data_IF_100207446050
#
_entry.id   IF_100207446050
#
_cell.length_a   1.000
_cell.length_b   1.000
_cell.length_c   1.000
_cell.angle_alpha   90.00
_cell.angle_beta   90.00
_cell.angle_gamma   90.00
#
_symmetry.space_group_name_H-M   'P 1'
#
loop_
_entity.id
_entity.type
_entity.pdbx_description
1 polymer ?
#
# COMPACT_ATOMS: atom_id res chain seq x y z
N UNK A 1 36.19 1.46 -18.73
CA UNK A 1 35.99 2.04 -17.59
C UNK A 1 34.47 1.43 -17.72
N UNK A 2 34.60 0.42 -17.34
CA UNK A 2 32.81 0.07 -17.43
C UNK A 2 31.69 1.21 -16.57
N UNK A 3 30.90 1.51 -16.84
CA UNK A 3 30.10 2.23 -16.27
C UNK A 3 29.70 1.56 -15.00
N UNK A 4 29.80 1.97 -14.17
CA UNK A 4 29.10 1.63 -12.67
C UNK A 4 27.52 1.02 -13.10
N UNK A 5 26.78 -0.17 -12.50
CA UNK A 5 26.00 -0.63 -12.86
C UNK A 5 24.75 -0.07 -11.75
N UNK A 6 24.15 0.60 -12.11
CA UNK A 6 23.11 0.89 -11.06
C UNK A 6 21.65 0.45 -10.56
N UNK A 7 21.86 0.11 -9.43
CA UNK A 7 21.32 -1.28 -8.85
C UNK A 7 19.65 0.07 -8.21
N UNK A 8 18.79 -0.78 -8.86
CA UNK A 8 17.12 -0.18 -8.41
C UNK A 8 16.24 -1.02 -7.42
N UNK A 9 15.86 -0.78 -6.51
CA UNK A 9 14.83 -1.29 -6.28
C UNK A 9 13.50 -1.24 -6.25
N UNK A 10 12.73 -1.75 -7.39
CA UNK A 10 11.54 -1.10 -8.14
C UNK A 10 9.99 -1.88 -7.12
N UNK A 11 10.69 -2.58 -5.92
CA UNK A 11 9.03 -2.81 -4.87
C UNK A 11 9.35 -2.46 -3.36
N UNK A 12 10.09 -1.56 -3.44
CA UNK A 12 10.64 -1.25 -1.92
C UNK A 12 8.88 -0.78 -0.88
N UNK A 13 9.24 -1.29 0.07
CA UNK A 13 7.89 -0.83 0.87
C UNK A 13 8.71 0.12 2.03
N UNK A 14 7.43 1.37 2.25
CA UNK A 14 7.25 1.78 3.65
C UNK A 14 6.18 1.36 4.74
N UNK A 15 6.56 1.72 5.77
CA UNK A 15 5.51 1.36 6.91
C UNK A 15 5.14 3.02 7.67
N UNK A 16 4.05 3.14 6.95
CA UNK A 16 3.01 4.29 7.38
C UNK A 16 3.30 4.64 8.65
N UNK A 17 3.58 5.54 9.43
CA UNK A 17 3.50 6.13 10.85
C UNK A 17 1.77 5.81 11.28
N UNK A 18 1.20 4.96 12.35
CA UNK A 18 -0.08 4.97 12.43
C UNK A 18 -0.79 6.25 12.52
N UNK A 19 -0.31 7.39 12.42
CA UNK A 19 -1.12 8.36 12.50
C UNK A 19 -0.88 8.99 10.97
N UNK A 20 -0.58 8.50 10.13
CA UNK A 20 -0.22 9.20 8.94
C UNK A 20 -1.45 9.71 8.25
N UNK A 21 -2.67 8.75 8.59
CA UNK A 21 -4.11 9.31 7.49
C UNK A 21 -4.47 10.31 8.52
N UNK A 22 -4.64 10.24 10.01
CA UNK A 22 -5.24 11.46 10.40
C UNK A 22 -4.61 12.76 10.44
N UNK A 23 -2.98 12.87 10.04
CA UNK A 23 -2.45 13.98 9.84
C UNK A 23 -2.56 14.29 8.43
N UNK A 24 -2.47 13.54 7.55
CA UNK A 24 -2.58 13.89 6.22
C UNK A 24 -3.60 13.85 5.22
N UNK A 25 -5.19 13.45 5.80
CA UNK A 25 -6.26 13.36 5.31
C UNK A 25 -7.29 14.80 5.16
N UNK A 26 -8.16 14.88 4.19
CA UNK A 26 -9.01 16.41 4.68
C UNK A 26 -9.88 16.08 6.34
N UNK A 27 -9.86 17.55 6.76
CA UNK A 27 -10.41 17.56 7.74
C UNK A 27 -11.68 16.25 8.24
N UNK A 28 -12.55 17.04 7.02
CA UNK A 28 -13.80 16.42 6.86
C UNK A 28 -13.92 14.93 6.69
N UNK A 29 -12.53 14.33 6.76
CA UNK A 29 -12.93 12.68 6.68
C UNK A 29 -12.04 11.79 7.82
N UNK A 30 -11.62 13.05 8.62
CA UNK A 30 -10.61 12.79 9.76
C UNK A 30 -10.86 11.68 10.86
N UNK A 31 -12.29 11.59 11.15
CA UNK A 31 -13.09 10.82 11.93
C UNK A 31 -13.17 9.49 11.84
N UNK A 32 -12.92 9.12 10.28
CA UNK A 32 -13.41 8.05 9.85
C UNK A 32 -11.72 7.56 9.25
N UNK A 33 -10.37 8.09 9.44
CA UNK A 33 -9.39 8.12 8.90
C UNK A 33 -8.38 6.59 9.73
N UNK A 34 -8.25 6.01 8.58
CA UNK A 34 -7.14 5.16 8.81
C UNK A 34 -6.47 5.37 9.95
N UNK A 35 -6.46 3.95 11.16
CA UNK A 35 -5.97 4.25 12.40
C UNK A 35 -5.66 2.45 13.31
N UNK A 36 -4.39 2.71 14.08
CA UNK A 36 -4.90 1.55 14.55
C UNK A 36 -5.13 1.61 15.88
N UNK A 37 -6.19 0.90 16.38
CA UNK A 37 -6.88 0.35 18.03
C UNK A 37 -6.45 -0.89 18.52
N UNK A 38 -7.22 -0.76 19.56
CA UNK A 38 -7.01 -1.99 20.88
C UNK A 38 -8.44 -2.51 20.68
N UNK A 39 -8.19 -3.44 20.31
CA UNK A 39 -9.67 -4.33 20.73
C UNK A 39 -9.79 -5.14 22.33
N UNK A 40 -11.01 -5.68 23.05
CA UNK A 40 -11.44 -6.08 23.98
C UNK A 40 -9.84 -6.74 24.57
N UNK A 41 -9.38 -7.71 24.10
CA UNK A 41 -8.30 -8.16 24.43
C UNK A 41 -7.19 -7.90 24.20
N UNK A 42 -7.05 -6.56 24.14
CA UNK A 42 -5.70 -5.53 24.06
C UNK A 42 -5.02 -5.52 22.94
N UNK A 43 -5.11 -6.31 21.88
CA UNK A 43 -4.74 -6.77 20.34
C UNK A 43 -4.94 -6.14 19.22
N UNK A 44 -3.62 -5.00 18.48
CA UNK A 44 -4.06 -3.69 17.58
C UNK A 44 -4.80 -4.90 16.70
N UNK A 45 -5.60 -3.55 16.16
CA UNK A 45 -6.50 -4.04 14.43
C UNK A 45 -6.52 -2.40 14.05
N UNK A 46 -6.02 -3.20 12.60
CA UNK A 46 -5.95 -1.69 11.69
C UNK A 46 -7.57 -1.49 11.43
N UNK A 47 -8.08 -0.29 11.17
CA UNK A 47 -9.53 0.52 11.04
C UNK A 47 -9.37 0.88 10.64
N UNK A 48 -10.55 0.67 9.53
CA UNK A 48 -10.77 1.23 8.08
C UNK A 48 -12.68 1.72 7.74
N UNK A 49 -12.23 3.21 7.76
CA UNK A 49 -13.99 3.68 7.96
C UNK A 49 -14.74 3.17 9.09
N UNK A 50 -13.50 3.27 10.71
CA UNK A 50 -14.22 2.76 11.74
C UNK A 50 -14.72 1.48 12.17
N UNK A 51 -14.17 0.85 11.11
CA UNK A 51 -14.31 -0.73 11.21
C UNK A 51 -13.16 -1.95 11.24
N UNK A 52 -12.98 -2.59 11.86
CA UNK A 52 -11.91 -3.61 12.30
C UNK A 52 -11.73 -4.40 10.91
N UNK A 53 -10.58 -4.12 10.68
CA UNK A 53 -9.84 -5.29 9.81
C UNK A 53 -9.99 -7.12 10.02
N UNK A 54 -10.57 -7.99 9.67
CA UNK A 54 -10.88 -8.83 10.22
C UNK A 54 -9.55 -10.12 10.47
N UNK A 55 -8.79 -9.82 9.04
CA UNK A 55 -8.15 -10.57 8.67
C UNK A 55 -6.82 -11.04 9.62
N UNK A 56 -6.38 -9.32 9.56
CA UNK A 56 -5.30 -8.87 10.91
C UNK A 56 -5.77 -8.38 11.94
N UNK A 57 -5.99 -9.69 13.21
CA UNK A 57 -6.32 -9.71 14.62
C UNK A 57 -5.13 -9.70 15.37
N UNK A 58 -4.43 -8.67 15.69
CA UNK A 58 -2.70 -8.67 16.36
C UNK A 58 -1.90 -8.90 15.48
N UNK A 59 -0.84 -9.14 16.17
CA UNK A 59 0.25 -9.30 15.30
C UNK A 59 0.79 -8.28 13.91
N UNK A 60 0.53 -7.11 14.51
CA UNK A 60 0.48 -5.91 13.31
C UNK A 60 2.00 -5.55 12.88
N UNK A 61 2.95 -6.15 14.08
CA UNK A 61 4.66 -5.74 13.45
C UNK A 61 4.76 -6.82 12.66
N UNK A 62 4.23 -8.27 12.06
CA UNK A 62 4.20 -9.07 11.20
C UNK A 62 4.25 -8.06 9.73
N UNK A 63 3.80 -6.99 9.76
CA UNK A 63 3.67 -5.83 8.53
C UNK A 63 4.86 -5.28 8.12
N UNK A 64 5.94 -5.13 9.35
CA UNK A 64 7.55 -4.91 9.28
C UNK A 64 8.48 -6.00 8.55
N UNK A 65 7.76 -7.01 8.00
CA UNK A 65 8.24 -8.01 7.06
C UNK A 65 9.38 -9.02 8.15
N UNK A 66 10.69 -9.47 8.00
CA UNK A 66 11.55 -10.09 8.57
C UNK A 66 12.21 -9.36 8.86
N UNK A 67 12.59 -9.87 10.61
CA UNK A 67 13.44 -9.35 11.53
C UNK A 67 14.66 -10.17 11.42
N UNK A 68 15.23 -10.14 10.06
CA UNK A 68 17.20 -10.41 10.04
C UNK A 68 17.98 -10.93 11.47
N UNK A 69 18.06 -9.97 11.90
CA UNK A 69 19.17 -10.15 13.45
C UNK A 69 18.60 -10.98 14.32
N UNK A 70 16.81 -11.55 14.28
CA UNK A 70 16.32 -12.33 14.91
C UNK A 70 16.03 -13.77 14.71
N UNK A 71 16.46 -13.65 13.19
CA UNK A 71 16.43 -15.07 11.93
C UNK A 71 15.18 -15.51 12.46
N UNK A 72 13.80 -14.66 12.46
CA UNK A 72 12.53 -15.00 13.22
C UNK A 72 11.63 -13.84 11.45
N UNK A 73 10.77 -15.18 10.70
CA UNK A 73 9.69 -14.23 10.03
C UNK A 73 8.88 -13.43 11.47
N UNK A 74 8.53 -12.32 11.15
CA UNK A 74 8.30 -11.61 12.27
C UNK A 74 7.02 -12.22 13.16
N UNK A 75 7.46 -13.14 13.75
CA UNK A 75 6.33 -14.07 14.07
C UNK A 75 5.85 -13.34 15.55
N UNK A 76 4.84 -13.25 15.48
CA UNK A 76 4.42 -14.07 15.60
C UNK A 76 3.49 -15.16 17.20
N UNK A 77 3.13 -14.10 17.69
CA UNK A 77 2.63 -13.60 18.89
C UNK A 77 1.39 -12.05 18.11
N UNK A 78 -0.22 -12.71 18.94
CA UNK A 78 -0.69 -11.28 18.25
C UNK A 78 -0.67 -10.24 19.41
N UNK A 79 0.26 -10.22 20.28
CA UNK A 79 0.73 -9.42 21.28
C UNK A 79 1.67 -8.61 20.74
N UNK A 80 2.28 -9.04 19.01
CA UNK A 80 3.48 -8.03 18.67
C UNK A 80 2.91 -7.03 17.62
N UNK A 81 3.55 -5.69 18.35
CA UNK A 81 2.79 -4.65 18.00
C UNK A 81 2.68 -4.07 16.76
N UNK A 82 2.39 -3.05 15.96
CA UNK A 82 3.00 -2.67 14.41
C UNK A 82 4.16 -1.88 14.85
N UNK A 83 4.45 -0.97 16.09
CA UNK A 83 5.93 -0.10 16.25
C UNK A 83 6.76 -1.33 16.94
N UNK A 84 6.86 -2.25 17.44
CA UNK A 84 7.64 -3.06 17.88
C UNK A 84 8.55 -3.75 16.22
N UNK A 85 7.35 -4.01 15.39
CA UNK A 85 7.60 -4.20 13.96
C UNK A 85 8.58 -3.57 13.03
N UNK A 86 8.14 -2.21 13.36
CA UNK A 86 8.54 -1.33 12.03
C UNK A 86 10.03 -0.74 12.47
N UNK A 87 10.50 -1.29 11.20
CA UNK A 87 12.12 -0.52 11.48
C UNK A 87 12.46 0.71 11.55
N UNK A 88 13.39 1.36 11.71
CA UNK A 88 13.52 2.91 11.19
C UNK A 88 13.20 3.50 9.69
N UNK A 89 13.85 2.49 8.96
CA UNK A 89 14.43 2.65 7.48
C UNK A 89 12.30 2.49 6.65
N UNK A 90 11.92 2.33 7.29
CA UNK A 90 10.06 2.19 7.02
C UNK A 90 9.43 3.26 6.67
N UNK A 91 9.82 4.36 8.19
CA UNK A 91 8.84 5.08 8.47
C UNK A 91 9.78 6.87 8.35
N UNK A 92 11.04 6.42 8.29
CA UNK A 92 12.20 7.75 8.37
C UNK A 92 13.15 7.85 7.55
N UNK A 93 13.03 8.98 6.41
CA UNK A 93 13.99 8.78 5.18
C UNK A 93 15.50 8.67 5.66
N UNK A 94 15.89 8.99 6.61
CA UNK A 94 17.12 9.24 7.09
C UNK A 94 17.79 7.79 6.84
N UNK A 95 17.10 6.71 7.51
CA UNK A 95 17.13 5.67 8.13
C UNK A 95 17.29 4.85 6.50
N UNK A 96 16.38 5.17 5.90
CA UNK A 96 15.99 4.17 4.82
C UNK A 96 17.14 4.62 3.87
N UNK A 97 18.00 5.52 3.33
CA UNK A 97 18.88 5.86 2.72
C UNK A 97 20.50 5.15 3.39
N UNK A 98 20.36 5.39 5.08
CA UNK A 98 21.64 4.19 5.40
C UNK A 98 21.52 2.66 5.17
N UNK A 99 19.86 2.22 5.13
CA UNK A 99 19.76 1.08 4.78
C UNK A 99 19.85 0.62 3.07
N UNK A 100 19.36 1.82 2.09
CA UNK A 100 20.19 1.70 1.03
C UNK A 100 21.70 1.22 0.73
N UNK A 101 21.90 2.10 1.72
CA UNK A 101 23.73 2.32 1.37
C UNK A 101 24.66 0.76 1.96
N UNK A 102 23.25 0.27 3.20
CA UNK A 102 24.10 -1.01 3.36
C UNK A 102 23.63 -2.55 2.42
N UNK A 103 23.00 -2.25 1.72
CA UNK A 103 22.53 -2.82 0.87
C UNK A 103 23.27 -2.87 -0.67
N UNK A 104 23.83 -1.75 -0.62
CA UNK A 104 23.68 -1.35 -2.37
C UNK A 104 23.10 -1.05 -3.46
N UNK A 105 21.90 -0.92 -3.06
CA UNK A 105 20.59 -0.08 -3.83
C UNK A 105 21.48 1.17 -4.23
N UNK A 106 21.17 1.76 -5.26
CA UNK A 106 21.52 3.18 -5.55
C UNK A 106 20.00 4.36 -5.50
N UNK A 107 19.06 3.67 -5.86
CA UNK A 107 16.98 4.23 -5.90
C UNK A 107 16.59 3.06 -5.66
N UNK A 108 14.95 3.40 -5.39
CA UNK A 108 13.61 2.77 -4.79
C UNK A 108 13.25 2.97 -4.94
N UNK A 109 11.78 2.42 -5.41
CA UNK A 109 10.46 3.03 -6.16
C UNK A 109 9.89 2.66 -4.05
N UNK A 110 9.22 3.23 -3.97
CA UNK A 110 8.36 3.05 -2.67
C UNK A 110 7.19 2.79 -2.42
N UNK A 111 6.38 1.65 -2.27
CA UNK A 111 5.12 1.16 -2.28
C UNK A 111 4.42 1.11 -0.63
N UNK A 112 3.08 1.35 -0.60
CA UNK A 112 2.77 1.62 0.77
C UNK A 112 2.37 0.00 1.41
N UNK A 113 2.57 0.02 2.81
CA UNK A 113 2.18 -1.48 3.24
C UNK A 113 0.91 -1.18 4.06
N UNK A 114 0.29 -0.43 4.97
CA UNK A 114 -0.83 -0.15 5.49
C UNK A 114 -1.95 0.10 4.49
N UNK A 115 -1.32 0.85 3.01
CA UNK A 115 -2.44 1.13 2.26
C UNK A 115 -2.53 0.10 1.18
N UNK A 116 -2.02 -0.90 1.51
CA UNK A 116 -2.41 -2.19 0.74
C UNK A 116 -3.71 -2.92 1.46
N UNK A 117 -4.00 -3.00 2.65
CA UNK A 117 -4.83 -3.19 3.25
C UNK A 117 -6.31 -2.82 3.34
N UNK A 118 -6.74 -1.45 2.81
CA UNK A 118 -7.47 -1.35 3.14
C UNK A 118 -8.96 -1.34 1.76
N UNK A 119 -8.66 -1.53 0.66
CA UNK A 119 -9.24 -1.28 -0.76
C UNK A 119 -10.61 -2.46 -0.56
N UNK A 120 -10.06 -3.64 0.04
CA UNK A 120 -11.59 -4.56 0.02
C UNK A 120 -12.47 -3.99 0.85
N UNK A 121 -12.15 -3.35 2.20
CA UNK A 121 -12.66 -2.83 2.57
C UNK A 121 -14.09 -2.04 2.82
N UNK A 122 -13.26 -0.87 2.04
CA UNK A 122 -13.61 0.41 2.04
C UNK A 122 -14.90 0.04 0.64
N UNK A 123 -15.96 1.13 0.66
CA UNK A 123 -16.54 0.63 -0.43
C UNK A 123 -17.60 2.47 -0.54
N UNK A 124 -17.38 3.49 0.43
CA UNK A 124 -17.30 4.46 0.00
C UNK A 124 -16.28 5.65 -1.20
N UNK A 125 -16.54 5.82 -2.50
CA UNK A 125 -15.45 6.38 -3.23
C UNK A 125 -14.89 7.51 -2.60
N UNK A 126 -15.65 8.13 -2.26
CA UNK A 126 -14.90 9.68 -1.94
C UNK A 126 -14.20 9.85 -0.65
N UNK A 127 -14.34 8.41 0.70
CA UNK A 127 -12.88 8.40 1.33
C UNK A 127 -11.88 7.46 1.11
N UNK A 128 -12.60 6.50 -0.21
CA UNK A 128 -11.06 5.77 -1.04
C UNK A 128 -10.25 6.96 -1.36
N UNK A 129 -10.86 7.92 -1.98
CA UNK A 129 -10.06 9.12 -2.71
C UNK A 129 -9.19 9.35 -1.58
N UNK A 130 -9.89 10.00 -0.69
CA UNK A 130 -9.37 10.54 0.80
C UNK A 130 -8.42 10.10 0.94
N UNK A 131 -8.37 8.74 1.36
CA UNK A 131 -7.29 7.66 1.62
C UNK A 131 -6.40 8.08 0.89
N UNK A 132 -6.45 7.71 -0.19
CA UNK A 132 -5.07 7.77 -1.81
C UNK A 132 -4.22 9.35 -1.19
N UNK A 133 -4.97 10.25 -1.35
CA UNK A 133 -4.85 11.63 -1.23
C UNK A 133 -3.60 11.86 0.01
N UNK A 134 -4.47 11.25 1.37
CA UNK A 134 -3.81 11.39 2.31
C UNK A 134 -2.11 10.84 2.22
N UNK A 135 -2.08 9.41 1.98
CA UNK A 135 -1.00 8.41 1.42
C UNK A 135 0.38 9.34 1.01
N UNK A 136 -0.26 9.93 -0.78
CA UNK A 136 0.34 10.67 -1.42
C UNK A 136 1.15 11.65 -1.39
N UNK A 137 0.60 12.36 -0.28
CA UNK A 137 0.66 13.84 0.47
C UNK A 137 2.08 13.10 1.45
N UNK A 138 1.80 12.03 2.48
CA UNK A 138 2.65 11.74 3.59
C UNK A 138 3.62 10.96 2.23
N UNK A 139 3.90 10.01 1.05
CA UNK A 139 4.73 9.75 1.02
C UNK A 139 6.07 10.54 -0.04
N UNK A 140 5.17 11.48 -0.67
CA UNK A 140 5.77 12.54 -0.89
C UNK A 140 6.55 13.30 -0.06
N UNK A 141 5.98 14.08 0.57
CA UNK A 141 6.73 14.14 1.99
C UNK A 141 7.96 13.90 2.20
N UNK A 142 8.05 12.44 2.51
CA UNK A 142 8.91 11.10 2.90
C UNK A 142 10.11 11.33 1.66
N UNK A 143 9.89 11.40 0.56
CA UNK A 143 10.82 11.20 -0.18
C UNK A 143 11.33 12.59 -0.77
N UNK A 144 10.94 13.61 -0.21
CA UNK A 144 11.53 14.70 -0.41
C UNK A 144 12.87 14.60 0.83
N UNK A 145 13.35 13.77 1.45
CA UNK A 145 14.50 14.15 2.56
C UNK A 145 15.77 13.67 1.22
N UNK A 146 15.53 13.24 -0.26
CA UNK A 146 16.29 12.45 -1.11
C UNK A 146 15.66 12.33 -2.29
N UNK A 147 15.27 13.26 -3.05
CA UNK A 147 14.69 13.16 -4.47
C UNK A 147 15.40 12.11 -5.58
N UNK A 148 16.46 12.02 -5.39
CA UNK A 148 17.69 11.26 -6.24
C UNK A 148 17.73 9.68 -5.94
N UNK A 149 17.57 9.46 -4.96
CA UNK A 149 17.28 8.22 -4.18
C UNK A 149 15.60 7.58 -4.09
N UNK A 150 15.03 7.96 -3.34
CA UNK A 150 13.90 8.14 -2.58
C UNK A 150 12.75 7.91 -3.87
N UNK A 151 12.32 7.33 -4.85
CA UNK A 151 10.61 7.77 -5.72
C UNK A 151 9.24 7.31 -5.13
N UNK A 152 8.77 8.20 -5.01
CA UNK A 152 6.81 7.66 -4.75
C UNK A 152 6.19 7.37 -6.01
N UNK A 153 5.89 6.12 -5.41
CA UNK A 153 4.61 5.51 -6.15
C UNK A 153 3.30 5.73 -5.37
N UNK A 154 2.50 6.80 -6.11
CA UNK A 154 1.53 7.15 -5.90
C UNK A 154 0.27 5.86 -6.17
N UNK A 155 -0.90 5.89 -4.94
CA UNK A 155 -1.78 4.68 -4.65
C UNK A 155 -3.29 5.80 -5.41
N UNK A 156 -3.43 4.68 -5.83
CA UNK A 156 -5.02 5.19 -6.79
C UNK A 156 -5.92 4.81 -6.79
N UNK A 157 -6.93 4.93 -6.44
CA UNK A 157 -8.03 4.23 -5.96
C UNK A 157 -8.89 4.33 -7.05
N UNK A 158 -9.54 3.02 -8.16
CA UNK A 158 -10.48 3.64 -9.67
C UNK A 158 -12.08 3.26 -8.63
N UNK A 159 -12.67 3.49 -7.56
CA UNK A 159 -13.75 3.53 -6.85
C UNK A 159 -14.59 4.53 -6.94
N UNK A 160 -13.59 6.06 -7.21
CA UNK A 160 -13.97 7.02 -8.00
C UNK A 160 -12.94 7.10 -9.20
N UNK A 161 -13.83 6.92 -10.33
CA UNK A 161 -13.05 7.18 -11.73
C UNK A 161 -12.69 8.81 -11.88
N UNK A 162 -13.49 9.46 -11.55
CA UNK A 162 -13.34 11.35 -11.64
C UNK A 162 -12.16 11.71 -10.45
N UNK A 163 -12.55 11.81 -9.60
CA UNK A 163 -11.48 11.48 -8.13
C UNK A 163 -9.91 10.79 -8.48
N UNK A 164 -9.54 9.87 -9.39
CA UNK A 164 -9.06 9.07 -9.92
C UNK A 164 -7.66 9.41 -10.83
N UNK A 165 -8.58 10.32 -11.30
CA UNK A 165 -7.70 11.51 -12.50
C UNK A 165 -7.26 12.76 -12.26
N UNK A 166 -7.91 13.04 -11.67
CA UNK A 166 -7.84 14.48 -10.34
C UNK A 166 -6.50 14.20 -9.29
N UNK A 167 -6.50 13.08 -8.61
CA UNK A 167 -5.31 13.02 -8.05
C UNK A 167 -4.38 12.45 -8.42
N UNK A 168 -4.33 11.40 -9.83
CA UNK A 168 -2.61 10.99 -10.36
C UNK A 168 -2.66 12.24 -10.79
N UNK A 169 -3.12 13.36 -11.42
CA UNK A 169 -2.63 14.80 -11.99
C UNK A 169 -2.17 15.71 -10.84
N UNK A 170 -2.69 15.46 -9.40
CA UNK A 170 -1.88 15.89 -8.42
C UNK A 170 -0.50 15.18 -8.05
N UNK A 171 -0.75 13.78 -7.39
CA UNK A 171 0.63 13.46 -7.35
C UNK A 171 1.86 12.96 -8.44
N UNK A 172 1.54 13.45 -9.57
CA UNK A 172 2.58 13.29 -10.62
C UNK A 172 3.53 14.80 -10.52
N UNK A 173 2.17 15.74 -10.64
CA UNK A 173 2.96 16.91 -10.55
C UNK A 173 3.42 17.12 -9.11
N UNK A 174 3.36 16.43 -8.05
CA UNK A 174 3.98 16.70 -6.68
C UNK A 174 5.00 15.55 -6.52
N UNK A 175 5.76 15.05 -8.02
CA UNK A 175 6.85 14.15 -8.21
C UNK A 175 7.02 12.64 -8.48
N UNK A 176 5.14 12.61 -7.67
CA UNK A 176 5.54 10.66 -7.97
C UNK A 176 5.80 10.59 -9.88
N UNK A 177 6.35 9.01 -9.33
CA UNK A 177 7.11 8.79 -10.74
C UNK A 177 6.59 7.45 -10.84
N UNK A 178 5.32 7.00 -10.64
CA UNK A 178 4.86 5.19 -10.99
C UNK A 178 3.28 5.52 -10.31
N UNK A 179 2.23 4.74 -10.75
CA UNK A 179 0.99 4.98 -9.88
C UNK A 179 0.98 3.24 -9.77
N UNK A 180 0.57 2.78 -8.41
CA UNK A 180 -0.03 1.61 -8.05
C UNK A 180 -1.31 1.57 -8.09
N UNK A 181 -2.16 0.56 -8.61
CA UNK A 181 -3.33 0.07 -8.30
C UNK A 181 -3.61 -1.47 -7.72
N UNK A 182 -4.50 -1.62 -7.14
CA UNK A 182 -5.23 -2.89 -6.16
C UNK A 182 -5.77 -3.65 -7.93
N UNK A 183 -5.23 -4.65 -8.20
CA UNK A 183 -6.00 -5.44 -9.01
C UNK A 183 -7.51 -6.24 -8.39
N UNK A 184 -7.80 -5.93 -7.54
CA UNK A 184 -8.58 -6.29 -7.35
C UNK A 184 -10.25 -6.08 -7.71
N UNK A 185 -10.31 -6.89 -8.32
CA UNK A 185 -12.31 -6.41 -8.74
C UNK A 185 -13.30 -5.30 -7.64
N UNK A 186 -12.80 -6.01 -6.32
CA UNK A 186 -13.70 -5.17 -5.33
C UNK A 186 -13.07 -3.79 -5.34
N UNK A 187 -12.19 -3.65 -5.29
CA UNK A 187 -11.38 -2.28 -5.00
C UNK A 187 -11.94 -1.04 -6.21
N UNK A 188 -12.50 -1.78 -7.46
CA UNK A 188 -12.88 -0.36 -8.23
C UNK A 188 -14.55 -1.10 -8.78
N UNK A 189 -15.23 -1.40 -7.38
CA UNK A 189 -16.76 -1.73 -7.17
C UNK A 189 -17.30 -2.39 -8.35
N UNK A 190 -16.30 -3.56 -8.58
CA UNK A 190 -16.76 -4.75 -9.19
C UNK A 190 -16.59 -5.11 -10.52
N UNK A 191 -16.19 -3.94 -11.01
CA UNK A 191 -15.81 -3.13 -12.87
C UNK A 191 -14.14 -3.56 -13.43
N UNK A 192 -14.56 -4.50 -14.49
CA UNK A 192 -13.00 -4.55 -15.41
C UNK A 192 -12.63 -3.75 -15.42
N UNK A 193 -11.11 -3.57 -15.58
CA UNK A 193 -9.93 -2.64 -15.59
C UNK A 193 -10.67 -1.85 -17.44
N UNK A 194 -11.23 -2.82 -17.97
CA UNK A 194 -11.53 -2.07 -19.59
C UNK A 194 -12.92 -1.13 -19.61
N UNK A 195 -13.12 -1.07 -18.52
CA UNK A 195 -14.58 -0.32 -17.95
C UNK A 195 -14.80 0.73 -18.94
N UNK A 196 -15.30 1.16 -19.59
CA UNK A 196 -15.68 2.72 -20.33
C UNK A 196 -15.12 4.11 -19.39
N UNK A 197 -15.91 3.54 -17.94
CA UNK A 197 -15.70 4.83 -16.91
C UNK A 197 -13.94 5.16 -16.66
N UNK A 198 -13.56 4.21 -16.73
CA UNK A 198 -11.23 4.41 -16.48
C UNK A 198 -10.87 4.97 -18.19
N UNK A 199 -12.12 5.27 -19.20
CA UNK A 199 -11.03 5.38 -20.23
C UNK A 199 -10.07 7.08 -19.96
N UNK A 200 -10.96 7.82 -19.21
CA UNK A 200 -10.16 9.13 -18.82
C UNK A 200 -9.44 9.12 -18.10
N UNK A 201 -8.66 7.98 -17.04
CA UNK A 201 -8.10 7.59 -16.19
C UNK A 201 -6.53 6.89 -17.11
N UNK A 202 -6.75 6.04 -17.77
CA UNK A 202 -5.64 5.43 -18.48
C UNK A 202 -5.14 6.66 -19.74
N UNK A 203 -6.09 7.51 -20.31
CA UNK A 203 -5.70 8.44 -21.15
C UNK A 203 -5.06 9.71 -20.81
N UNK A 204 -5.15 9.99 -19.65
CA UNK A 204 -4.67 11.04 -18.55
C UNK A 204 -2.86 9.89 -18.02
N UNK A 205 -3.01 8.76 -17.68
CA UNK A 205 -1.93 7.92 -17.33
C UNK A 205 -0.65 8.25 -18.48
N UNK A 206 -1.27 7.69 -20.03
CA UNK A 206 -0.74 7.99 -21.52
C UNK A 206 -0.12 9.04 -21.31
N UNK A 207 -0.77 10.02 -21.45
CA UNK A 207 -0.86 11.97 -21.99
C UNK A 207 0.73 11.92 -20.60
N UNK A 208 0.48 11.67 -19.63
CA UNK A 208 1.44 11.83 -18.54
C UNK A 208 2.95 10.84 -18.73
N UNK A 209 2.67 10.10 -19.51
CA UNK A 209 3.90 8.81 -19.71
C UNK A 209 3.85 8.65 -18.10
N UNK A 210 3.11 7.93 -17.65
CA UNK A 210 3.37 7.38 -15.98
C UNK A 210 3.25 6.25 -16.07
N UNK A 211 4.12 5.15 -15.52
CA UNK A 211 4.18 3.73 -15.51
C UNK A 211 2.76 3.63 -14.44
N UNK A 212 1.61 2.40 -14.80
CA UNK A 212 0.97 1.55 -14.01
C UNK A 212 1.70 0.55 -13.57
N UNK A 213 1.43 0.57 -11.90
CA UNK A 213 2.02 -0.91 -11.94
C UNK A 213 0.22 -1.67 -10.59
N UNK A 214 0.39 -2.66 -10.69
CA UNK A 214 -0.20 -3.34 -10.29
C UNK A 214 0.14 -4.35 -9.00
N UNK A 215 -0.29 -3.71 -7.48
CA UNK A 215 0.44 -4.66 -6.77
C UNK A 215 -0.09 -5.73 -6.05
N UNK A 216 -0.13 -6.67 -5.12
CA UNK A 216 -0.72 -7.59 -4.68
C UNK A 216 -1.57 -6.68 -3.24
N UNK A 217 -2.59 -7.19 -2.78
CA UNK A 217 -3.16 -6.16 -1.38
C UNK A 217 -3.95 -7.46 -0.90
N UNK A 218 -3.50 -6.81 0.38
CA UNK A 218 -4.24 -7.93 1.66
C UNK A 218 -5.74 -7.47 1.86
N UNK A 219 -6.58 -8.29 2.21
CA UNK A 219 -8.53 -8.04 2.69
C UNK A 219 -8.98 -9.62 3.32
N UNK A 220 -9.71 -8.75 3.81
CA UNK A 220 -10.43 -9.79 4.44
C UNK A 220 -11.15 -10.63 4.04
N UNK A 221 -11.52 -10.86 2.92
CA UNK A 221 -11.92 -11.85 2.15
C UNK A 221 -11.08 -12.47 1.34
N UNK A 222 -10.19 -13.27 1.52
CA UNK A 222 -9.73 -13.53 0.18
C UNK A 222 -10.20 -14.16 -1.16
N UNK A 223 -9.35 -13.24 -2.47
CA UNK A 223 -10.22 -13.85 -3.70
C UNK A 223 -10.61 -15.06 -4.44
N UNK A 224 -10.17 -16.14 -3.31
CA UNK A 224 -10.38 -17.39 -3.68
C UNK A 224 -11.22 -17.70 -3.22
N UNK A 225 -12.30 -17.30 -1.87
CA UNK A 225 -13.32 -17.40 -1.25
C UNK A 225 -14.37 -17.97 -2.84
N UNK A 226 -14.22 -17.31 -3.90
CA UNK A 226 -15.68 -17.89 -4.81
C UNK A 226 -14.67 -19.08 -5.93
N UNK A 227 -13.53 -19.36 -5.74
CA UNK A 227 -12.66 -20.53 -5.92
C UNK A 227 -12.71 -21.75 -5.28
N UNK A 228 -12.84 -21.60 -3.85
CA UNK A 228 -13.05 -22.26 -3.04
C UNK A 228 -14.32 -23.63 -3.31
N UNK A 229 -14.33 -24.26 -4.09
CA UNK A 229 -15.29 -25.07 -3.92
C UNK A 229 -15.41 -25.99 -2.62
N UNK A 230 -14.59 -26.34 -2.01
CA UNK A 230 -15.26 -27.17 -0.77
C UNK A 230 -14.35 -26.85 0.72
N UNK A 231 -14.54 -25.27 0.67
CA UNK A 231 -14.18 -24.20 1.86
C UNK A 231 -13.02 -25.10 2.61
N UNK A 232 -11.97 -25.21 1.91
CA UNK A 232 -10.44 -25.57 2.05
C UNK A 232 -9.61 -24.31 1.76
N UNK A 233 -8.85 -23.68 2.99
CA UNK A 233 -7.90 -23.10 2.19
C UNK A 233 -6.62 -23.40 1.26
N UNK A 234 -6.64 -23.10 -0.22
CA UNK A 234 -5.77 -23.57 -0.80
C UNK A 234 -4.13 -24.05 -0.34
N UNK A 235 -3.58 -25.16 -0.31
CA UNK A 235 -2.34 -24.99 -0.35
C UNK A 235 -1.61 -24.04 -1.07
N UNK A 236 -0.19 -23.76 -0.11
CA UNK A 236 0.30 -21.87 -0.80
C UNK A 236 0.34 -22.17 -1.89
N UNK A 237 0.96 -23.17 -2.63
CA UNK A 237 1.03 -23.07 -4.05
C UNK A 237 -0.17 -22.82 -4.79
N UNK A 238 -1.21 -22.99 -4.74
CA UNK A 238 -2.36 -22.30 -5.29
C UNK A 238 -2.56 -21.10 -5.31
N UNK A 239 -2.14 -20.28 -3.96
CA UNK A 239 -2.06 -19.10 -3.68
C UNK A 239 -1.28 -17.94 -4.35
N UNK A 240 0.34 -18.41 -4.88
CA UNK A 240 0.96 -17.79 -5.86
C UNK A 240 0.45 -18.24 -7.53
N UNK A 241 -0.37 -19.30 -7.79
CA UNK A 241 -1.34 -19.39 -8.96
C UNK A 241 -2.51 -18.37 -9.68
N UNK A 242 -3.12 -18.22 -8.27
CA UNK A 242 -4.11 -17.45 -8.77
C UNK A 242 -3.75 -15.60 -8.25
N UNK A 243 -3.05 -15.35 -7.70
CA UNK A 243 -2.16 -13.57 -7.84
C UNK A 243 -2.07 -13.28 -9.00
N UNK A 244 -1.40 -14.62 -9.90
CA UNK A 244 -1.02 -14.35 -11.37
C UNK A 244 -2.48 -14.22 -12.81
N UNK A 245 -3.68 -14.96 -12.07
CA UNK A 245 -4.57 -15.23 -12.94
C UNK A 245 -5.75 -13.83 -12.35
N UNK A 246 -5.67 -13.15 -11.58
CA UNK A 246 -6.56 -12.26 -11.15
C UNK A 246 -6.11 -10.92 -11.85
N UNK A 247 -5.43 -11.10 -13.04
CA UNK A 247 -4.61 -9.87 -13.98
C UNK A 247 -5.92 -9.77 -14.91
#
# INVERSE_FOLDING_TARGET
MSEAEVVIDADGHVLEPADTWEKYIEPKYRDRAIHIARDDQGLERLMFDNKPMEFLRGNLGGLGGIDLEKGKLGTQTREYTYADGSPPGGYDPQARIKVLDAEGIDRVLLYPTIGICWEGNVSDPKLATAYTQAYNRWIVDFCSYDTKRLYPVAHISLLDPKGAVTELERAVKAGCVGVYLSPDLEARGGRAFVDPEFSTFWSAAQDMEIPVGFHVVVRDRPAFSRFSVNGTPGDGLFFFAFLAIDV
#
